data_IF_148143902191
#
_entry.id   IF_148143902191
#
_cell.length_a   1.000
_cell.length_b   1.000
_cell.length_c   1.000
_cell.angle_alpha   90.00
_cell.angle_beta   90.00
_cell.angle_gamma   90.00
#
_symmetry.space_group_name_H-M   'P 1'
#
loop_
_entity.id
_entity.type
_entity.pdbx_description
1 polymer ?
#
# COMPACT_ATOMS: atom_id res chain seq x y z
N UNK A 1 6.73 4.86 -12.93
CA UNK A 1 6.93 4.40 -13.93
C UNK A 1 6.60 6.19 -14.65
N UNK A 2 5.02 5.88 -15.23
CA UNK A 2 4.25 7.16 -15.57
C UNK A 2 5.01 8.42 -15.45
N UNK A 3 5.10 8.62 -14.22
CA UNK A 3 5.85 10.25 -13.35
C UNK A 3 7.03 10.46 -14.04
N UNK A 4 7.94 9.15 -14.14
CA UNK A 4 9.73 9.51 -14.51
C UNK A 4 9.54 9.50 -16.01
N UNK A 5 8.49 8.84 -16.86
CA UNK A 5 8.20 9.31 -17.67
C UNK A 5 8.37 10.71 -18.44
N UNK A 6 7.66 10.96 -17.65
CA UNK A 6 6.86 12.40 -18.03
C UNK A 6 7.57 13.48 -17.48
N UNK A 7 8.42 13.32 -16.22
CA UNK A 7 9.05 14.26 -15.76
C UNK A 7 10.59 14.45 -17.00
N UNK A 8 10.77 13.50 -17.52
CA UNK A 8 11.81 13.37 -18.23
C UNK A 8 11.71 14.15 -19.69
N UNK A 9 10.47 14.76 -20.02
CA UNK A 9 10.08 15.51 -21.05
C UNK A 9 10.77 16.86 -20.68
N UNK A 10 10.73 17.17 -19.24
CA UNK A 10 11.34 18.60 -19.45
C UNK A 10 12.68 18.85 -19.50
N UNK A 11 13.22 17.61 -20.34
CA UNK A 11 15.00 17.97 -20.18
C UNK A 11 14.65 18.04 -21.96
N UNK A 12 16.10 18.57 -22.32
CA UNK A 12 16.25 18.10 -23.60
C UNK A 12 17.13 16.38 -24.02
N UNK A 13 16.77 16.04 -25.29
CA UNK A 13 17.04 14.53 -25.17
C UNK A 13 18.75 14.29 -25.06
N UNK A 14 19.20 15.21 -25.68
CA UNK A 14 20.79 15.08 -25.19
C UNK A 14 21.39 15.76 -24.29
N UNK A 15 20.80 15.73 -23.12
CA UNK A 15 21.08 16.35 -21.77
C UNK A 15 21.48 15.27 -20.67
N UNK A 16 22.00 15.74 -19.67
CA UNK A 16 22.49 14.67 -18.88
C UNK A 16 21.36 14.24 -17.63
N UNK A 17 20.22 15.34 -17.70
CA UNK A 17 18.94 15.21 -16.95
C UNK A 17 18.10 14.06 -17.43
N UNK A 18 18.54 14.07 -19.03
CA UNK A 18 17.35 12.90 -19.76
C UNK A 18 17.96 11.86 -19.39
N UNK A 19 18.93 11.72 -19.82
CA UNK A 19 19.94 10.36 -19.29
C UNK A 19 19.77 9.85 -17.63
N UNK A 20 19.76 10.69 -16.90
CA UNK A 20 19.62 10.87 -15.54
C UNK A 20 18.06 9.96 -15.39
N UNK A 21 17.13 10.54 -16.07
CA UNK A 21 15.84 9.82 -15.75
C UNK A 21 15.22 8.65 -16.50
N UNK A 22 16.00 8.81 -17.40
CA UNK A 22 15.72 7.23 -18.26
C UNK A 22 16.43 6.20 -17.57
N UNK A 23 17.50 6.30 -16.87
CA UNK A 23 17.98 5.38 -16.09
C UNK A 23 17.33 5.04 -14.28
N UNK A 24 16.33 6.62 -13.97
CA UNK A 24 15.42 6.28 -12.71
C UNK A 24 14.10 5.61 -13.19
N UNK A 25 13.88 5.60 -14.44
CA UNK A 25 12.46 4.90 -15.52
C UNK A 25 13.41 3.42 -15.22
N UNK A 26 14.17 3.09 -15.55
CA UNK A 26 14.68 1.51 -15.36
C UNK A 26 15.48 1.11 -14.28
N UNK A 27 15.38 1.82 -13.31
CA UNK A 27 15.75 1.70 -11.99
C UNK A 27 14.35 1.45 -11.25
N UNK A 28 13.45 1.77 -11.72
CA UNK A 28 11.69 1.85 -11.15
C UNK A 28 11.17 0.20 -10.92
N UNK A 29 11.72 -0.68 -12.11
CA UNK A 29 11.63 -2.19 -12.16
C UNK A 29 12.41 -2.81 -11.00
N UNK A 30 13.83 -2.56 -11.01
CA UNK A 30 14.24 -3.03 -9.21
C UNK A 30 13.66 -2.74 -7.83
N UNK A 31 12.74 -1.26 -7.76
CA UNK A 31 12.36 -0.90 -7.17
C UNK A 31 11.51 -1.32 -6.65
N UNK A 32 10.74 -1.93 -7.44
CA UNK A 32 9.28 -2.80 -7.42
C UNK A 32 9.94 -4.09 -6.27
N UNK A 33 10.70 -4.76 -7.05
CA UNK A 33 11.27 -5.73 -5.76
C UNK A 33 11.53 -5.39 -4.44
N UNK A 34 11.59 -4.32 -3.96
CA UNK A 34 11.63 -3.69 -2.33
C UNK A 34 10.44 -4.17 -1.97
N UNK A 35 9.00 -4.27 -3.00
CA UNK A 35 7.53 -5.02 -2.13
C UNK A 35 7.62 -6.17 -1.88
N UNK A 36 8.64 -7.00 -2.58
CA UNK A 36 8.88 -8.40 -1.91
C UNK A 36 9.34 -8.42 -0.66
N UNK A 37 9.98 -8.13 -0.36
CA UNK A 37 10.38 -7.89 1.47
C UNK A 37 9.60 -7.30 2.54
N UNK A 38 8.68 -6.90 1.89
CA UNK A 38 7.71 -6.27 2.78
C UNK A 38 7.15 -7.63 3.81
N UNK A 39 7.13 -8.62 3.50
CA UNK A 39 6.94 -9.65 4.25
C UNK A 39 7.86 -9.09 5.58
N UNK A 40 8.78 -9.57 5.09
CA UNK A 40 9.62 -9.66 6.42
C UNK A 40 10.39 -8.66 7.30
N UNK A 41 10.57 -7.43 6.39
CA UNK A 41 11.20 -5.80 7.24
C UNK A 41 10.30 -4.93 6.35
N UNK A 42 8.54 -4.80 7.33
CA UNK A 42 7.81 -4.13 6.58
C UNK A 42 7.97 -2.41 6.65
N UNK A 43 8.62 -2.53 7.96
CA UNK A 43 9.08 -1.32 8.52
C UNK A 43 9.88 -0.10 7.34
N UNK A 44 11.13 -1.11 7.45
CA UNK A 44 12.29 -0.75 6.78
C UNK A 44 12.10 -0.33 5.53
N UNK A 45 11.29 -1.36 4.49
CA UNK A 45 10.62 -1.01 2.94
C UNK A 45 9.89 0.07 3.22
N UNK A 46 8.65 0.72 3.89
CA UNK A 46 8.02 1.39 4.47
C UNK A 46 8.69 2.59 4.10
N UNK A 47 10.03 3.15 4.94
CA UNK A 47 10.74 4.35 5.02
C UNK A 47 11.62 4.14 3.56
N UNK A 48 12.67 3.13 3.03
CA UNK A 48 13.20 3.50 1.65
C UNK A 48 12.01 3.51 0.61
N UNK A 49 11.06 2.96 0.79
CA UNK A 49 9.86 3.38 -0.46
C UNK A 49 9.30 4.94 -0.15
N UNK A 50 9.07 5.50 0.55
CA UNK A 50 9.02 7.26 1.14
C UNK A 50 10.29 7.66 0.37
N UNK A 51 11.66 6.88 0.44
CA UNK A 51 12.97 7.66 0.37
C UNK A 51 13.10 7.80 -0.99
N UNK A 52 12.68 6.76 -1.73
CA UNK A 52 12.67 6.61 -3.01
C UNK A 52 11.78 7.62 -3.73
N UNK A 53 10.54 7.76 -3.53
CA UNK A 53 9.30 8.51 -3.56
C UNK A 53 9.74 10.08 -3.32
N UNK A 54 10.68 10.37 -2.39
CA UNK A 54 11.14 11.67 -2.23
C UNK A 54 12.01 11.95 -3.29
N UNK A 55 13.24 11.42 -3.07
CA UNK A 55 14.53 11.45 -3.69
C UNK A 55 14.09 11.54 -5.42
N UNK A 56 13.54 10.21 -5.48
CA UNK A 56 13.11 10.09 -7.64
C UNK A 56 11.58 10.78 -7.93
N UNK A 57 11.33 10.96 -9.06
CA UNK A 57 9.83 11.47 -9.38
C UNK A 57 8.82 9.49 -9.60
N UNK A 58 9.24 9.24 -8.86
CA UNK A 58 8.18 8.00 -8.49
C UNK A 58 6.89 8.56 -8.12
N UNK A 59 6.17 7.18 -8.57
CA UNK A 59 4.52 7.49 -8.00
C UNK A 59 4.62 7.13 -6.56
N UNK A 60 3.37 7.94 -5.67
CA UNK A 60 3.41 7.51 -4.28
C UNK A 60 2.82 6.56 -4.26
N UNK A 61 2.09 5.55 -5.16
CA UNK A 61 1.70 4.07 -5.10
C UNK A 61 2.71 3.23 -4.17
N UNK A 62 3.90 3.39 -4.44
CA UNK A 62 4.82 2.04 -4.07
C UNK A 62 4.66 2.47 -2.57
N UNK A 63 4.72 3.56 -2.45
CA UNK A 63 5.13 3.75 -0.85
C UNK A 63 3.29 3.52 0.00
N UNK A 64 2.51 4.21 -0.88
CA UNK A 64 0.92 4.04 -0.44
C UNK A 64 1.09 2.05 -0.27
N UNK A 65 1.26 1.30 -1.17
CA UNK A 65 1.41 -0.43 -0.59
C UNK A 65 2.37 -0.60 0.20
N UNK A 66 3.66 -0.18 0.33
CA UNK A 66 4.69 -0.15 1.26
C UNK A 66 3.34 -0.17 3.06
N UNK A 67 2.89 1.04 3.14
CA UNK A 67 2.30 1.45 3.99
C UNK A 67 0.97 0.46 4.45
N UNK A 68 0.42 -0.18 3.05
CA UNK A 68 -1.26 -0.79 3.24
C UNK A 68 -0.28 -2.57 3.85
N UNK A 69 0.97 -2.66 4.06
CA UNK A 69 1.60 -3.67 4.16
C UNK A 69 2.16 -3.73 5.29
N UNK A 70 2.35 -2.49 5.73
CA UNK A 70 3.32 -1.91 7.49
C UNK A 70 2.28 -1.95 8.51
N UNK A 71 1.04 -1.20 8.29
CA UNK A 71 -0.41 -1.38 8.41
C UNK A 71 -1.14 -2.67 8.94
N UNK A 72 -0.72 -3.73 8.07
CA UNK A 72 -1.32 -4.79 8.25
C UNK A 72 -0.35 -5.59 8.80
N UNK A 73 0.46 -5.72 9.44
CA UNK A 73 1.56 -6.49 9.81
C UNK A 73 1.69 -5.97 11.49
N UNK A 74 1.90 -5.09 11.48
CA UNK A 74 2.17 -3.89 13.09
C UNK A 74 1.21 -3.49 13.48
N UNK A 75 1.31 -3.80 14.85
CA UNK A 75 -0.36 -3.11 16.05
C UNK A 75 0.05 -2.11 16.98
N UNK A 76 1.59 -1.49 16.80
CA UNK A 76 1.41 -0.69 17.34
C UNK A 76 1.14 0.91 17.16
N UNK A 77 0.43 1.37 18.25
CA UNK A 77 -0.62 2.33 17.62
C UNK A 77 0.98 3.77 17.31
N UNK A 78 1.74 4.11 17.57
CA UNK A 78 3.06 4.94 16.89
C UNK A 78 3.56 4.21 15.91
N UNK A 79 3.87 3.26 15.59
CA UNK A 79 4.30 2.81 14.31
C UNK A 79 2.99 3.17 13.14
N UNK A 80 1.47 2.45 13.83
CA UNK A 80 0.51 3.37 12.95
C UNK A 80 0.22 5.03 12.05
N UNK A 81 0.57 5.41 13.72
CA UNK A 81 0.22 7.15 13.40
C UNK A 81 1.45 7.45 12.65
N UNK A 82 2.88 7.37 12.72
CA UNK A 82 4.20 7.27 12.14
C UNK A 82 3.71 7.23 10.16
N UNK A 83 3.59 6.14 10.45
CA UNK A 83 3.03 5.72 8.99
C UNK A 83 2.41 6.31 8.52
N UNK A 84 0.72 6.57 9.08
CA UNK A 84 -0.07 6.97 7.87
C UNK A 84 0.31 8.55 7.87
N UNK A 85 1.08 9.20 9.01
CA UNK A 85 1.61 10.70 9.15
C UNK A 85 2.97 10.80 7.58
N UNK A 86 3.58 10.01 7.79
CA UNK A 86 4.55 10.12 6.53
C UNK A 86 4.32 9.82 5.24
N UNK A 87 3.34 8.79 5.25
CA UNK A 87 2.58 8.33 3.98
C UNK A 87 1.95 9.52 3.12
N UNK A 88 1.19 10.71 4.47
CA UNK A 88 0.35 11.62 4.23
C UNK A 88 1.47 12.32 3.18
N UNK A 89 2.44 12.68 3.86
CA UNK A 89 3.47 13.62 3.22
C UNK A 89 3.77 13.29 2.27
N UNK A 90 4.38 12.11 1.80
CA UNK A 90 5.30 12.00 0.88
C UNK A 90 4.09 11.68 -0.75
N UNK A 91 2.85 11.26 -0.30
CA UNK A 91 1.82 11.24 -1.44
C UNK A 91 1.28 12.62 -1.68
N UNK A 92 0.94 13.96 -0.63
CA UNK A 92 1.40 14.77 -0.79
C UNK A 92 2.25 15.69 -2.06
N UNK A 93 3.82 15.47 -1.44
CA UNK A 93 5.12 15.99 -2.43
C UNK A 93 4.68 15.19 -3.25
N UNK A 94 4.60 14.09 -3.63
CA UNK A 94 4.36 13.24 -5.11
C UNK A 94 3.62 13.81 -5.91
N UNK A 95 2.02 13.64 -5.30
CA UNK A 95 1.30 14.99 -5.99
C UNK A 95 1.35 16.16 -6.28
N UNK A 96 1.46 16.94 -5.53
CA UNK A 96 1.94 18.40 -5.56
C UNK A 96 3.19 18.52 -6.73
N UNK A 97 4.38 17.67 -6.67
CA UNK A 97 5.22 17.70 -7.78
C UNK A 97 4.98 17.63 -8.69
N UNK A 98 3.94 16.67 -9.20
CA UNK A 98 3.17 16.60 -10.34
C UNK A 98 2.34 17.24 -10.84
N UNK A 99 1.58 18.43 -9.71
CA UNK A 99 0.42 18.96 -10.21
C UNK A 99 1.21 20.65 -10.68
N UNK A 100 2.34 20.95 -9.99
CA UNK A 100 3.77 21.77 -9.94
C UNK A 100 4.19 21.78 -11.26
N UNK A 101 4.47 20.75 -12.44
CA UNK A 101 5.02 20.75 -13.59
C UNK A 101 4.41 21.12 -14.90
N UNK A 102 5.25 21.63 -15.80
CA UNK A 102 4.31 22.18 -17.10
C UNK A 102 3.85 21.06 -17.46
N UNK A 103 2.56 21.55 -17.95
CA UNK A 103 1.35 21.02 -18.61
C UNK A 103 1.96 20.04 -19.24
N UNK A 104 2.80 19.58 -20.06
CA UNK A 104 2.75 18.49 -21.25
C UNK A 104 3.80 17.59 -20.46
N UNK A 105 4.25 17.32 -19.25
CA UNK A 105 4.86 16.76 -18.41
C UNK A 105 4.22 16.27 -17.02
N UNK A 106 2.71 16.47 -16.86
CA UNK A 106 1.83 16.30 -15.49
C UNK A 106 1.02 15.65 -15.80
N UNK A 107 0.53 14.29 -15.07
CA UNK A 107 -0.75 13.57 -15.34
C UNK A 107 -1.52 14.35 -14.96
N UNK A 108 -1.79 15.18 -14.11
CA UNK A 108 -3.18 16.32 -13.64
C UNK A 108 -3.35 17.08 -14.76
N UNK A 109 -2.49 17.68 -15.43
CA UNK A 109 -3.27 18.46 -16.28
C UNK A 109 -3.22 17.95 -18.09
N UNK A 110 -2.50 16.50 -18.38
CA UNK A 110 -3.14 15.97 -18.83
C UNK A 110 -4.50 15.15 -18.43
N UNK A 111 -5.10 14.73 -17.59
CA UNK A 111 -6.53 14.71 -17.45
C UNK A 111 -7.62 15.83 -17.53
N UNK A 112 -6.73 16.99 -17.22
CA UNK A 112 -7.60 18.45 -17.18
C UNK A 112 -7.85 19.04 -18.59
N UNK A 113 -6.66 18.25 -19.67
CA UNK A 113 -6.56 19.19 -20.79
C UNK A 113 -7.84 18.64 -21.98
N UNK A 114 -7.84 19.56 -22.88
CA UNK A 114 -8.83 19.70 -23.54
C UNK A 114 -8.50 18.36 -25.01
N UNK A 115 -9.29 17.05 -25.05
CA UNK A 115 -8.73 16.17 -26.08
C UNK A 115 -8.68 16.39 -27.37
N UNK A 116 -7.65 16.02 -27.80
CA UNK A 116 -7.06 16.35 -28.95
C UNK A 116 -5.72 18.14 -28.94
N UNK A 117 -5.44 18.34 -28.01
CA UNK A 117 -4.59 19.26 -27.81
C UNK A 117 -3.00 18.69 -27.22
N UNK A 118 -2.36 19.21 -27.37
CA UNK A 118 -0.80 19.21 -26.64
C UNK A 118 -0.14 18.04 -27.24
N UNK A 119 -0.61 17.15 -27.98
CA UNK A 119 0.65 16.05 -28.68
C UNK A 119 1.19 16.12 -29.78
N UNK A 120 1.67 15.39 -30.69
CA UNK A 120 2.52 15.88 -31.48
C UNK A 120 2.41 16.49 -32.66
N UNK A 121 0.89 17.14 -32.51
CA UNK A 121 0.54 17.91 -33.89
C UNK A 121 0.85 19.20 -33.74
N UNK A 122 1.83 19.89 -32.60
CA UNK A 122 1.83 21.00 -32.24
C UNK A 122 1.15 21.80 -31.82
N UNK A 123 -0.41 21.11 -31.61
CA UNK A 123 -1.33 22.17 -30.94
C UNK A 123 -0.88 22.57 -29.73
N UNK A 124 -0.90 23.98 -29.25
CA UNK A 124 -0.57 24.31 -27.55
C UNK A 124 -1.92 23.34 -27.15
N UNK A 125 -1.81 22.77 -25.80
CA UNK A 125 -2.34 22.27 -24.52
C UNK A 125 -3.42 23.71 -24.55
N UNK A 126 -4.61 22.77 -24.52
CA UNK A 126 -6.08 24.12 -23.86
C UNK A 126 -6.14 23.41 -22.62
N UNK A 127 -6.01 23.98 -21.48
CA UNK A 127 -6.66 23.68 -20.05
C UNK A 127 -7.74 24.02 -20.03
N UNK A 128 -9.12 23.13 -19.42
CA UNK A 128 -10.20 23.02 -19.46
C UNK A 128 -10.64 23.91 -18.30
N UNK A 129 -9.30 23.64 -17.00
CA UNK A 129 -9.63 24.38 -15.35
C UNK A 129 -8.86 25.00 -15.31
N UNK A 130 -8.89 26.08 -14.58
CA UNK A 130 -7.53 27.20 -13.94
C UNK A 130 -6.53 25.87 -12.97
N UNK A 131 -5.48 26.66 -13.04
CA UNK A 131 -4.17 26.13 -12.61
C UNK A 131 -4.38 26.07 -11.12
N UNK A 132 -5.55 26.50 -10.07
CA UNK A 132 -5.37 26.13 -8.64
C UNK A 132 -6.35 25.37 -8.51
N UNK A 133 -7.38 24.75 -9.64
CA UNK A 133 -8.51 23.70 -9.22
C UNK A 133 -7.19 22.14 -9.85
N UNK A 134 -6.45 22.53 -10.65
CA UNK A 134 -5.37 20.85 -10.87
C UNK A 134 -4.89 20.81 -9.39
N UNK A 135 -4.22 22.22 -8.47
CA UNK A 135 -3.51 21.49 -7.44
C UNK A 135 -4.72 21.57 -6.20
N UNK A 136 -5.86 22.08 -6.05
CA UNK A 136 -6.65 21.22 -5.53
C UNK A 136 -7.60 19.99 -5.42
N UNK A 137 -7.18 19.62 -6.49
CA UNK A 137 -7.61 18.47 -7.15
C UNK A 137 -6.55 17.30 -6.19
N UNK A 138 -5.75 17.36 -6.67
CA UNK A 138 -4.45 16.83 -6.38
C UNK A 138 -4.10 16.53 -5.00
N UNK A 139 -4.48 17.51 -4.36
CA UNK A 139 -4.12 17.35 -3.00
C UNK A 139 -5.66 16.87 -2.16
N UNK A 140 -6.96 16.49 -3.15
CA UNK A 140 -7.87 16.04 -2.63
C UNK A 140 -7.46 14.72 -3.03
N UNK A 141 -7.24 14.23 -4.09
CA UNK A 141 -7.11 12.58 -4.37
C UNK A 141 -5.91 12.59 -3.47
N UNK A 142 -4.62 12.94 -3.09
CA UNK A 142 -3.90 12.40 -2.30
C UNK A 142 -4.28 11.78 -0.66
N UNK A 143 -5.27 13.01 -0.23
CA UNK A 143 -5.85 12.03 0.94
C UNK A 143 -6.58 11.81 0.70
N UNK A 144 -7.91 11.32 -0.16
CA UNK A 144 -8.68 10.38 -0.43
C UNK A 144 -7.40 8.60 -0.88
N UNK A 145 -6.73 8.64 -1.46
CA UNK A 145 -5.29 7.47 -1.32
C UNK A 145 -5.17 7.14 -0.26
N UNK A 146 -4.34 7.84 0.76
CA UNK A 146 -3.91 7.85 1.98
C UNK A 146 -5.07 7.21 2.99
N UNK A 147 -6.25 7.99 2.49
CA UNK A 147 -7.46 7.22 3.03
C UNK A 147 -7.74 5.51 2.76
N UNK A 148 -7.87 5.66 1.57
CA UNK A 148 -8.10 4.13 0.80
C UNK A 148 -6.92 3.36 1.27
N UNK A 149 -5.54 3.53 1.31
CA UNK A 149 -4.62 2.70 1.75
C UNK A 149 -4.40 2.32 3.05
N UNK A 150 -4.83 2.98 4.11
CA UNK A 150 -5.17 2.99 5.57
C UNK A 150 -6.36 2.15 5.75
N UNK A 151 -7.45 2.47 5.14
CA UNK A 151 -8.28 1.21 5.30
C UNK A 151 -8.76 -0.08 5.00
N UNK A 152 -7.52 -0.13 3.86
CA UNK A 152 -7.16 -1.16 3.15
C UNK A 152 -6.02 -2.20 4.57
N UNK A 153 -5.38 -1.38 4.78
CA UNK A 153 -4.26 -1.90 5.89
C UNK A 153 -4.63 -2.40 7.14
N UNK A 154 -5.84 -1.54 7.81
CA UNK A 154 -6.41 -1.93 8.47
C UNK A 154 -7.36 -2.82 8.78
N UNK A 155 -7.96 -3.15 7.32
CA UNK A 155 -9.23 -4.04 6.92
C UNK A 155 -8.54 -5.37 7.28
N UNK A 156 -7.18 -6.11 6.51
CA UNK A 156 -6.34 -6.82 6.72
C UNK A 156 -6.09 -7.79 7.82
N UNK A 157 -5.76 -6.01 8.33
CA UNK A 157 -5.39 -6.66 9.83
C UNK A 157 -6.30 -7.27 10.97
N UNK A 158 -7.84 -6.90 10.44
CA UNK A 158 -9.08 -6.84 11.62
C UNK A 158 -9.07 -8.39 10.95
N UNK A 159 -9.39 -8.65 9.52
CA UNK A 159 -9.16 -10.05 9.41
C UNK A 159 -8.22 -11.27 9.82
N UNK A 160 -7.13 -10.85 9.74
CA UNK A 160 -6.26 -11.33 10.23
C UNK A 160 -6.60 -12.12 11.82
N UNK A 161 -6.78 -11.28 12.84
CA UNK A 161 -6.84 -11.11 14.05
C UNK A 161 -8.47 -11.90 13.93
N UNK A 162 -9.35 -11.97 13.15
CA UNK A 162 -10.75 -12.59 13.68
C UNK A 162 -10.69 -14.19 12.71
N UNK A 163 -9.50 -14.30 12.19
CA UNK A 163 -9.17 -15.55 11.51
C UNK A 163 -8.37 -16.56 12.45
N UNK A 164 -7.24 -15.95 13.33
CA UNK A 164 -6.78 -16.10 14.30
C UNK A 164 -7.32 -16.81 15.85
N UNK A 165 -8.47 -15.62 16.45
CA UNK A 165 -9.53 -15.85 16.75
C UNK A 165 -10.29 -17.24 16.81
N UNK A 166 -10.26 -17.09 15.75
CA UNK A 166 -11.59 -18.52 15.29
C UNK A 166 -11.05 -19.72 15.43
N UNK A 167 -9.65 -19.77 14.78
CA UNK A 167 -8.63 -20.86 14.79
C UNK A 167 -8.92 -21.43 16.18
N UNK A 168 -8.54 -20.28 17.54
CA UNK A 168 -8.25 -20.40 19.07
C UNK A 168 -9.15 -21.15 19.25
N UNK A 169 -10.60 -20.63 19.13
CA UNK A 169 -11.88 -21.54 19.40
C UNK A 169 -12.53 -22.77 18.69
N UNK A 170 -11.88 -23.14 17.48
CA UNK A 170 -12.30 -23.98 16.80
C UNK A 170 -11.28 -25.35 17.91
N UNK A 171 -9.93 -24.92 17.95
CA UNK A 171 -8.85 -25.64 18.57
C UNK A 171 -9.75 -26.01 20.27
N UNK A 172 -9.78 -24.98 20.37
CA UNK A 172 -10.67 -25.11 22.00
C UNK A 172 -12.10 -25.50 22.40
N UNK A 173 -12.70 -25.81 21.28
CA UNK A 173 -14.01 -26.83 21.47
C UNK A 173 -13.87 -27.85 21.20
N UNK A 174 -12.34 -28.57 19.91
CA UNK A 174 -12.21 -29.83 19.66
C UNK A 174 -11.33 -30.61 20.90
N UNK A 175 -10.67 -29.63 21.18
CA UNK A 175 -10.09 -30.33 22.77
C UNK A 175 -11.03 -30.37 23.73
N UNK A 176 -12.15 -29.75 23.98
CA UNK A 176 -13.30 -29.83 24.72
C UNK A 176 -13.91 -31.35 24.41
N UNK A 177 -14.47 -31.36 23.31
CA UNK A 177 -14.67 -32.50 23.00
C UNK A 177 -14.15 -33.84 22.93
N UNK A 178 -12.95 -33.87 22.56
CA UNK A 178 -11.95 -35.12 23.12
C UNK A 178 -12.13 -35.39 24.29
N UNK A 179 -12.09 -34.41 25.25
CA UNK A 179 -11.88 -34.64 27.07
C UNK A 179 -12.99 -35.32 27.79
N UNK A 180 -14.15 -34.84 26.64
CA UNK A 180 -15.88 -35.11 27.39
C UNK A 180 -15.63 -36.77 26.59
N UNK A 181 -15.14 -37.05 25.26
CA UNK A 181 -14.86 -38.42 25.22
C UNK A 181 -14.44 -39.90 25.75
N UNK A 182 -13.29 -38.66 26.43
CA UNK A 182 -12.30 -39.68 26.99
C UNK A 182 -12.53 -39.74 28.71
N UNK A 183 -13.76 -38.90 29.13
CA UNK A 183 -14.68 -39.15 30.51
C UNK A 183 -15.75 -39.95 30.13
N UNK A 184 -15.92 -40.07 29.13
CA UNK A 184 -17.25 -40.90 28.66
C UNK A 184 -16.96 -42.41 28.61
N UNK A 185 -16.01 -42.86 28.17
CA UNK A 185 -14.86 -44.29 28.02
C UNK A 185 -14.45 -44.17 29.18
N UNK A 186 -13.98 -43.29 30.06
CA UNK A 186 -13.83 -43.70 31.69
C UNK A 186 -14.46 -44.47 32.52
N UNK A 187 -15.81 -43.56 32.43
CA UNK A 187 -17.29 -44.09 33.15
C UNK A 187 -17.58 -45.37 32.82
N UNK A 188 -17.75 -45.55 30.93
CA UNK A 188 -18.35 -46.56 30.81
C UNK A 188 -17.20 -47.93 31.17
N UNK A 189 -15.56 -47.86 31.45
CA UNK A 189 -14.56 -48.39 31.97
C UNK A 189 -15.25 -48.70 33.77
N UNK A 190 -15.21 -48.27 33.87
CA UNK A 190 -15.08 -48.12 35.61
C UNK A 190 -16.57 -49.15 35.99
N UNK A 191 -17.98 -48.77 34.95
CA UNK A 191 -19.39 -49.24 35.21
C UNK A 191 -19.51 -50.64 34.91
N UNK A 192 -18.42 -51.32 33.66
CA UNK A 192 -17.98 -52.78 33.47
C UNK A 192 -17.08 -53.10 34.64
N UNK A 193 -16.20 -52.42 35.09
CA UNK A 193 -15.27 -53.11 36.07
C UNK A 193 -16.15 -53.59 37.34
N UNK A 194 -17.30 -52.37 37.99
CA UNK A 194 -18.01 -52.62 39.21
C UNK A 194 -18.99 -53.79 38.72
N UNK A 195 -19.80 -54.11 37.52
CA UNK A 195 -20.42 -54.63 37.18
C UNK A 195 -19.93 -56.43 37.35
N UNK A 196 -18.47 -56.25 36.72
CA UNK A 196 -17.79 -57.43 36.85
C UNK A 196 -16.89 -58.32 38.39
N UNK A 197 -16.93 -57.44 39.41
CA UNK A 197 -16.56 -57.29 41.01
C UNK A 197 -18.03 -58.15 41.46
N UNK A 198 -19.48 -57.80 40.92
CA UNK A 198 -20.53 -58.19 41.87
C UNK A 198 -20.83 -59.48 41.16
N UNK A 199 -20.65 -60.11 40.16
CA UNK A 199 -21.00 -61.51 39.62
C UNK A 199 -19.58 -62.96 40.01
#
# INVERSE_FOLDING_TARGET
MAQTSFFAQNFAQDSAGYTLMVLCTLLAFPAGFLLLARSEYPEATFWIACALVVVFPYDSLIALMAMTSLLARRSNRNTTIRATVGGTIVTLISQLRDALQQPKASIWHLIFAQPHTGGDSGSPMVMLVEEPTVIITATVASLVFVTIATLIGLHIRSRARLRTANAVASAATTHAATLQTDLTNQQLADAITAEAHDT
#
